data_IF_012167638969
#
_entry.id   IF_012167638969
#
_cell.length_a   1.000
_cell.length_b   1.000
_cell.length_c   1.000
_cell.angle_alpha   90.00
_cell.angle_beta   90.00
_cell.angle_gamma   90.00
#
_symmetry.space_group_name_H-M   'P 1'
#
loop_
_entity.id
_entity.type
_entity.pdbx_description
1 polymer ?
#
# COMPACT_ATOMS: atom_id res chain seq x y z
N UNK A 1 2.15 -23.86 -10.97
CA UNK A 1 3.78 -23.73 -10.80
C UNK A 1 3.87 -24.60 -9.27
N UNK A 2 4.19 -26.02 -9.42
CA UNK A 2 4.66 -26.45 -8.03
C UNK A 2 5.88 -25.82 -7.17
N UNK A 3 5.46 -25.27 -5.98
CA UNK A 3 6.71 -24.24 -5.23
C UNK A 3 8.01 -25.32 -4.92
N UNK A 4 8.84 -25.63 -5.86
CA UNK A 4 9.99 -26.36 -5.52
C UNK A 4 11.07 -25.74 -5.28
N UNK A 5 11.80 -26.00 -4.09
CA UNK A 5 12.79 -24.91 -3.87
C UNK A 5 14.43 -25.75 -4.38
N UNK A 6 13.65 -25.47 -5.69
CA UNK A 6 15.32 -25.78 -6.96
C UNK A 6 16.68 -24.82 -6.37
N UNK A 7 17.72 -25.69 -6.32
CA UNK A 7 18.60 -24.77 -6.59
C UNK A 7 18.57 -23.64 -7.90
N UNK A 8 19.43 -22.60 -7.48
CA UNK A 8 19.42 -21.82 -8.58
C UNK A 8 20.17 -22.10 -10.12
N UNK A 9 20.71 -23.19 -10.08
CA UNK A 9 21.08 -23.61 -11.78
C UNK A 9 20.15 -24.04 -11.99
N UNK A 10 19.29 -24.67 -11.39
CA UNK A 10 18.14 -25.77 -12.00
C UNK A 10 16.49 -24.18 -12.06
N UNK A 11 16.56 -23.60 -11.43
CA UNK A 11 16.19 -22.50 -11.80
C UNK A 11 16.45 -21.91 -12.79
N UNK A 12 17.50 -21.28 -12.89
CA UNK A 12 18.33 -21.09 -14.70
C UNK A 12 17.95 -21.56 -15.85
N UNK A 13 18.11 -22.89 -15.42
CA UNK A 13 17.96 -23.86 -16.94
C UNK A 13 16.44 -24.40 -17.04
N UNK A 14 15.36 -24.08 -16.07
CA UNK A 14 13.97 -24.21 -16.46
C UNK A 14 13.79 -22.60 -17.22
N UNK A 15 14.25 -21.59 -16.33
CA UNK A 15 13.91 -20.57 -17.11
C UNK A 15 14.27 -20.40 -18.93
N UNK A 16 15.22 -20.53 -19.59
CA UNK A 16 15.66 -21.02 -20.18
C UNK A 16 14.99 -22.10 -21.21
N UNK A 17 14.91 -23.64 -20.44
CA UNK A 17 13.87 -23.97 -21.56
C UNK A 17 12.75 -23.37 -21.82
N UNK A 18 12.05 -22.45 -20.80
CA UNK A 18 11.26 -22.06 -21.32
C UNK A 18 10.73 -20.77 -21.79
N UNK A 19 11.85 -20.32 -22.88
CA UNK A 19 12.43 -18.85 -23.94
C UNK A 19 12.89 -18.00 -22.88
N UNK A 20 13.59 -17.91 -21.78
CA UNK A 20 13.87 -16.89 -20.95
C UNK A 20 15.86 -16.69 -21.53
N UNK A 21 16.12 -16.05 -22.42
CA UNK A 21 17.21 -15.67 -22.83
C UNK A 21 18.27 -14.79 -21.64
N UNK A 22 18.92 -15.51 -20.57
CA UNK A 22 20.32 -15.17 -20.41
C UNK A 22 21.61 -15.33 -21.07
N UNK A 23 22.10 -14.59 -21.50
CA UNK A 23 23.12 -14.65 -21.76
C UNK A 23 24.92 -14.41 -21.09
N UNK A 24 24.40 -13.89 -20.19
CA UNK A 24 24.96 -13.70 -18.86
C UNK A 24 24.79 -14.28 -17.81
N UNK A 25 25.23 -15.60 -17.83
CA UNK A 25 24.99 -16.41 -16.45
C UNK A 25 25.18 -15.99 -15.47
N UNK A 26 26.50 -15.64 -15.38
CA UNK A 26 26.78 -15.03 -13.90
C UNK A 26 25.87 -13.98 -12.80
N UNK A 27 25.69 -12.89 -13.81
CA UNK A 27 24.80 -11.94 -13.88
C UNK A 27 23.21 -12.37 -13.60
N UNK A 28 23.12 -13.47 -14.36
CA UNK A 28 21.45 -14.23 -13.76
C UNK A 28 21.60 -14.86 -12.77
N UNK A 29 22.61 -15.56 -12.43
CA UNK A 29 22.44 -15.65 -10.89
C UNK A 29 22.54 -14.51 -9.80
N UNK A 30 23.53 -13.86 -10.07
CA UNK A 30 23.21 -12.34 -9.08
C UNK A 30 22.04 -11.56 -9.04
N UNK A 31 21.22 -11.50 -10.37
CA UNK A 31 20.06 -11.63 -10.30
C UNK A 31 19.10 -12.25 -9.55
N UNK A 32 18.70 -13.30 -9.52
CA UNK A 32 18.00 -14.21 -8.99
C UNK A 32 18.62 -14.86 -7.46
N UNK A 33 19.50 -14.60 -6.86
CA UNK A 33 20.34 -14.46 -5.64
C UNK A 33 19.84 -13.22 -4.88
N UNK A 34 19.72 -12.01 -5.13
CA UNK A 34 19.56 -11.03 -4.69
C UNK A 34 17.96 -10.24 -4.56
N UNK A 35 17.34 -11.04 -5.67
CA UNK A 35 16.00 -10.22 -5.76
C UNK A 35 15.44 -11.84 -5.80
N UNK A 36 14.41 -12.40 -5.26
CA UNK A 36 13.80 -13.60 -4.85
C UNK A 36 13.05 -14.08 -6.55
N UNK A 37 13.33 -15.20 -7.11
CA UNK A 37 12.81 -15.61 -8.19
C UNK A 37 11.23 -15.23 -8.32
N UNK A 38 10.36 -15.78 -7.45
CA UNK A 38 8.61 -15.06 -7.20
C UNK A 38 8.83 -13.60 -7.35
N UNK A 39 9.61 -12.91 -7.06
CA UNK A 39 9.46 -11.53 -6.85
C UNK A 39 9.87 -10.94 -8.72
N UNK A 40 10.69 -11.58 -9.12
CA UNK A 40 10.81 -10.74 -10.38
C UNK A 40 10.28 -11.59 -11.67
N UNK A 41 10.27 -12.90 -11.55
CA UNK A 41 9.77 -14.08 -12.21
C UNK A 41 8.10 -14.07 -12.30
N UNK A 42 7.91 -14.31 -10.92
CA UNK A 42 5.82 -14.95 -10.71
C UNK A 42 5.31 -14.20 -11.30
N UNK A 43 5.81 -12.74 -10.30
CA UNK A 43 5.01 -11.53 -10.50
C UNK A 43 4.66 -10.39 -11.56
N UNK A 44 5.55 -11.02 -12.71
CA UNK A 44 5.41 -10.38 -14.09
C UNK A 44 5.10 -11.28 -14.78
N UNK A 45 5.02 -12.54 -14.62
CA UNK A 45 4.58 -13.79 -15.71
C UNK A 45 3.67 -13.28 -16.92
N UNK A 46 2.28 -12.76 -16.17
CA UNK A 46 1.59 -12.43 -16.80
C UNK A 46 1.45 -11.11 -18.29
N UNK A 47 3.20 -10.35 -18.12
CA UNK A 47 3.51 -9.67 -18.96
C UNK A 47 4.66 -10.61 -19.98
N UNK A 48 5.31 -11.50 -19.28
CA UNK A 48 6.39 -12.16 -19.87
C UNK A 48 6.39 -13.61 -20.49
N UNK A 49 5.47 -14.04 -20.33
CA UNK A 49 5.08 -15.38 -20.12
C UNK A 49 3.44 -15.62 -20.93
N UNK A 50 3.36 -16.24 -22.14
CA UNK A 50 2.20 -16.48 -23.21
C UNK A 50 1.98 -18.37 -23.19
N UNK A 51 1.22 -18.95 -23.17
CA UNK A 51 1.08 -20.39 -23.34
C UNK A 51 2.21 -21.10 -22.38
N UNK A 52 2.94 -20.68 -21.07
CA UNK A 52 3.79 -21.38 -20.47
C UNK A 52 5.13 -21.21 -20.62
N UNK A 53 5.79 -19.94 -22.11
CA UNK A 53 6.79 -20.10 -22.25
C UNK A 53 7.33 -18.04 -22.59
N UNK A 54 8.49 -17.81 -22.58
CA UNK A 54 8.73 -16.31 -22.56
C UNK A 54 8.22 -16.18 -24.07
N UNK A 55 7.80 -14.82 -24.11
CA UNK A 55 7.75 -14.12 -25.58
C UNK A 55 8.98 -13.59 -25.49
N UNK A 56 9.17 -14.29 -27.42
CA UNK A 56 10.11 -14.17 -28.24
C UNK A 56 11.32 -13.03 -27.72
N UNK A 57 12.37 -12.95 -27.62
CA UNK A 57 13.35 -12.00 -27.03
C UNK A 57 13.39 -11.36 -25.73
N UNK A 58 12.45 -12.30 -25.09
CA UNK A 58 13.02 -11.54 -23.58
C UNK A 58 13.92 -12.03 -23.00
N UNK A 59 14.57 -11.36 -22.61
CA UNK A 59 16.14 -11.57 -21.39
C UNK A 59 15.53 -11.27 -19.94
N UNK A 60 16.46 -11.93 -19.69
CA UNK A 60 16.33 -11.59 -17.87
C UNK A 60 16.93 -10.49 -17.12
N UNK A 61 17.68 -9.28 -18.32
CA UNK A 61 17.93 -8.09 -17.78
C UNK A 61 16.32 -7.33 -18.41
N UNK A 62 15.78 -7.51 -19.36
CA UNK A 62 14.00 -6.90 -19.45
C UNK A 62 13.42 -6.83 -18.43
N UNK A 63 12.90 -8.24 -18.10
CA UNK A 63 12.31 -8.40 -16.97
C UNK A 63 13.12 -8.00 -15.16
N UNK A 64 14.34 -7.67 -15.51
CA UNK A 64 14.75 -7.13 -13.92
C UNK A 64 14.55 -5.87 -13.58
N UNK A 65 15.08 -4.92 -15.04
CA UNK A 65 15.00 -3.67 -15.56
C UNK A 65 13.19 -3.26 -15.35
N UNK A 66 12.44 -3.90 -16.03
CA UNK A 66 11.01 -3.60 -15.45
C UNK A 66 10.76 -3.90 -14.44
N UNK A 67 10.83 -4.71 -13.11
CA UNK A 67 10.95 -4.89 -11.88
C UNK A 67 11.69 -3.87 -11.27
N UNK A 68 12.56 -3.21 -11.27
CA UNK A 68 13.54 -2.03 -11.21
C UNK A 68 12.36 -0.77 -11.66
N UNK A 69 11.75 -0.27 -12.76
CA UNK A 69 11.13 0.48 -13.21
C UNK A 69 9.90 1.04 -11.86
N UNK A 70 8.91 -0.24 -12.04
CA UNK A 70 7.92 -0.47 -11.32
C UNK A 70 8.20 -0.35 -9.78
N UNK A 71 9.24 -1.10 -9.03
CA UNK A 71 9.67 -0.72 -7.55
C UNK A 71 9.54 1.00 -7.85
N UNK A 72 10.40 1.36 -8.52
CA UNK A 72 10.60 3.02 -8.60
C UNK A 72 9.47 3.67 -8.62
N UNK A 73 8.24 3.70 -9.40
CA UNK A 73 6.78 4.02 -9.57
C UNK A 73 6.36 4.46 -7.95
N UNK A 74 6.32 2.74 -7.55
CA UNK A 74 5.49 2.35 -6.10
C UNK A 74 6.24 3.03 -5.07
N UNK A 75 7.31 3.40 -5.04
CA UNK A 75 8.32 4.06 -4.10
C UNK A 75 7.70 5.70 -4.24
N UNK A 76 7.73 6.61 -5.50
CA UNK A 76 7.06 7.37 -5.76
C UNK A 76 5.96 7.86 -5.23
N UNK A 77 4.85 6.63 -5.73
CA UNK A 77 3.51 6.97 -5.69
C UNK A 77 3.13 6.66 -4.24
N UNK A 78 3.73 5.92 -2.89
CA UNK A 78 4.02 5.49 -1.48
C UNK A 78 4.40 6.82 -0.94
N UNK A 79 5.52 7.57 -1.31
CA UNK A 79 5.83 8.58 -0.99
C UNK A 79 4.92 10.12 -1.20
N UNK A 80 4.25 9.71 -2.13
CA UNK A 80 3.61 11.35 -2.44
C UNK A 80 2.05 10.18 -1.31
N UNK A 81 1.74 9.63 -1.34
CA UNK A 81 0.69 8.88 -0.64
C UNK A 81 0.68 9.50 0.83
N UNK A 82 1.52 8.90 1.06
CA UNK A 82 2.00 9.19 2.92
C UNK A 82 2.18 11.18 2.69
N UNK A 83 2.79 12.17 2.08
CA UNK A 83 2.45 13.29 2.16
C UNK A 83 0.81 13.92 2.12
N UNK A 84 0.21 13.32 1.22
CA UNK A 84 -1.11 13.66 1.20
C UNK A 84 -1.86 13.59 2.22
N UNK A 85 -1.70 11.91 2.89
CA UNK A 85 -2.33 11.87 4.40
C UNK A 85 -2.09 12.97 5.12
N UNK A 86 -0.74 13.07 5.10
CA UNK A 86 0.01 14.20 6.37
C UNK A 86 -1.04 15.68 6.39
N UNK A 87 -1.16 16.61 4.54
CA UNK A 87 -1.91 17.26 4.67
C UNK A 87 -3.29 16.96 5.19
N UNK A 88 -4.10 16.15 4.48
CA UNK A 88 -5.38 15.78 4.75
C UNK A 88 -5.06 15.49 6.20
N UNK A 89 -4.87 15.34 7.34
CA UNK A 89 -4.61 14.54 8.48
C UNK A 89 -4.29 16.31 9.37
N UNK A 90 -3.58 16.90 8.71
CA UNK A 90 -3.62 18.52 9.56
C UNK A 90 -4.52 18.95 9.30
N UNK A 91 -5.25 19.36 7.88
CA UNK A 91 -6.25 19.88 7.70
C UNK A 91 -7.42 19.68 8.08
N UNK A 92 -7.68 18.22 8.39
CA UNK A 92 -9.09 18.04 9.56
C UNK A 92 -8.61 18.25 10.53
N UNK A 93 -7.48 18.13 11.35
CA UNK A 93 -7.28 18.42 12.52
C UNK A 93 -7.74 20.21 13.07
N UNK A 94 -7.51 21.11 11.85
CA UNK A 94 -7.69 22.04 11.98
C UNK A 94 -9.29 22.41 12.16
N UNK A 95 -9.84 21.80 10.94
CA UNK A 95 -11.34 22.00 11.02
C UNK A 95 -11.82 21.01 12.31
N UNK A 96 -11.84 20.17 12.79
CA UNK A 96 -12.40 19.59 13.89
C UNK A 96 -11.90 20.53 14.84
N UNK A 97 -11.06 21.25 15.05
CA UNK A 97 -10.38 22.08 16.28
C UNK A 97 -11.65 23.56 16.32
N UNK A 98 -11.77 23.98 15.24
CA UNK A 98 -12.73 25.43 14.68
C UNK A 98 -14.23 24.70 14.98
N UNK A 99 -14.56 23.74 14.47
CA UNK A 99 -15.79 22.93 14.11
C UNK A 99 -16.61 22.65 15.39
N UNK A 100 -15.53 21.60 15.92
CA UNK A 100 -16.32 20.93 17.01
C UNK A 100 -15.66 21.17 18.29
N UNK A 101 -14.32 21.22 18.06
CA UNK A 101 -13.88 21.42 19.80
C UNK A 101 -12.07 20.68 19.40
N UNK A 102 -11.69 21.15 20.46
CA UNK A 102 -10.28 20.60 20.99
C UNK A 102 -10.31 19.08 22.07
N UNK A 103 -11.51 18.99 23.26
CA UNK A 103 -11.31 18.10 23.24
C UNK A 103 -11.57 16.83 23.37
N UNK A 104 -11.31 16.13 24.23
CA UNK A 104 -11.82 14.02 23.52
C UNK A 104 -13.34 14.14 23.50
N UNK A 105 -13.71 14.53 24.50
CA UNK A 105 -15.50 14.73 24.95
C UNK A 105 -15.98 15.36 23.48
N UNK A 106 -15.68 16.34 22.74
CA UNK A 106 -16.38 16.97 22.02
C UNK A 106 -16.50 16.45 20.79
N UNK A 107 -14.77 16.06 20.33
CA UNK A 107 -14.69 15.17 18.96
C UNK A 107 -15.33 13.81 18.95
N UNK A 108 -15.45 13.05 20.38
CA UNK A 108 -16.09 11.85 20.59
C UNK A 108 -17.68 12.21 20.27
N UNK A 109 -18.34 13.12 20.60
CA UNK A 109 -19.79 13.37 20.94
C UNK A 109 -20.37 12.76 18.87
N UNK A 110 -21.47 12.12 19.48
CA UNK A 110 -21.88 11.36 18.20
C UNK A 110 -22.97 12.06 17.37
N UNK A 111 -23.40 13.59 18.33
CA UNK A 111 -23.71 14.39 17.97
C UNK A 111 -23.54 15.47 17.31
N UNK A 112 -22.34 16.19 17.37
CA UNK A 112 -21.49 16.56 16.33
C UNK A 112 -21.64 16.28 14.98
N UNK A 113 -21.71 15.19 14.31
CA UNK A 113 -21.78 14.57 13.33
C UNK A 113 -22.77 13.97 12.54
N UNK A 114 -23.01 14.33 11.06
CA UNK A 114 -24.30 14.13 10.03
C UNK A 114 -24.44 12.72 9.82
N UNK A 115 -25.09 12.14 10.04
CA UNK A 115 -25.11 10.64 9.55
C UNK A 115 -26.07 10.68 7.58
N UNK A 116 -25.49 10.46 7.48
CA UNK A 116 -26.09 10.29 5.85
C UNK A 116 -26.83 8.91 5.28
N UNK A 117 -27.50 8.82 5.29
CA UNK A 117 -27.79 6.86 4.24
C UNK A 117 -27.94 6.01 4.76
N UNK A 118 -27.79 6.33 6.67
CA UNK A 118 -28.28 5.12 7.25
C UNK A 118 -26.63 4.80 7.68
N UNK A 119 -25.91 5.67 7.51
CA UNK A 119 -24.35 4.98 7.81
C UNK A 119 -24.35 4.99 9.46
N UNK A 120 -24.89 4.82 10.41
CA UNK A 120 -24.80 4.97 11.39
C UNK A 120 -23.76 4.18 11.94
N UNK A 121 -23.80 2.68 11.93
CA UNK A 121 -23.00 1.72 12.05
C UNK A 121 -21.69 2.16 11.98
N UNK A 122 -20.96 2.99 10.59
CA UNK A 122 -20.06 3.15 10.41
C UNK A 122 -19.30 4.27 11.14
N UNK A 123 -20.24 5.06 11.44
CA UNK A 123 -19.92 6.28 12.69
C UNK A 123 -19.70 5.79 13.62
N UNK A 124 -20.24 5.04 14.58
CA UNK A 124 -20.18 4.25 15.21
C UNK A 124 -18.60 3.49 15.58
N UNK A 125 -18.53 2.39 15.04
CA UNK A 125 -17.40 1.96 14.67
C UNK A 125 -16.36 3.15 14.48
N UNK A 126 -16.09 3.91 13.87
CA UNK A 126 -14.89 4.97 13.88
C UNK A 126 -14.69 5.65 15.17
N UNK A 127 -15.94 6.33 15.66
CA UNK A 127 -16.07 6.46 16.96
C UNK A 127 -15.17 5.84 18.18
N UNK A 128 -15.55 4.90 18.18
CA UNK A 128 -15.45 3.43 19.08
C UNK A 128 -13.73 3.12 18.67
N UNK A 129 -13.56 2.66 17.15
CA UNK A 129 -12.00 3.03 17.40
C UNK A 129 -10.80 3.58 17.65
N UNK A 130 -11.86 5.35 17.41
CA UNK A 130 -10.82 5.85 18.28
C UNK A 130 -10.65 6.28 19.48
N UNK A 131 -12.12 5.76 20.34
CA UNK A 131 -12.20 5.53 21.53
C UNK A 131 -11.05 4.83 22.25
N UNK A 132 -10.59 3.89 21.63
CA UNK A 132 -10.18 2.47 22.14
C UNK A 132 -8.63 2.99 22.02
N UNK A 133 -8.04 4.16 21.16
CA UNK A 133 -6.56 4.18 21.43
C UNK A 133 -6.04 4.50 22.66
N UNK A 134 -5.23 3.63 23.10
CA UNK A 134 -4.61 4.29 24.59
C UNK A 134 -3.86 5.50 24.64
N UNK A 135 -4.23 6.63 25.52
CA UNK A 135 -2.86 7.79 25.59
C UNK A 135 -3.18 8.83 24.43
N UNK A 136 -4.60 8.95 23.82
CA UNK A 136 -5.19 9.88 23.26
C UNK A 136 -4.80 11.00 23.72
N UNK A 137 -4.26 11.63 23.36
CA UNK A 137 -4.17 13.64 24.21
C UNK A 137 -5.55 14.20 23.47
N UNK A 138 -5.76 15.03 24.16
CA UNK A 138 -7.63 15.63 23.94
C UNK A 138 -7.17 16.26 22.69
N UNK A 139 -6.15 16.94 21.77
CA UNK A 139 -6.07 17.82 20.69
C UNK A 139 -6.29 16.87 19.39
N UNK A 140 -7.22 17.28 18.56
CA UNK A 140 -7.34 16.50 17.71
C UNK A 140 -5.82 15.97 16.64
N UNK A 141 -5.26 17.07 16.59
CA UNK A 141 -3.96 17.11 15.72
C UNK A 141 -2.92 16.02 16.06
N UNK A 142 -2.48 15.42 17.59
CA UNK A 142 -2.44 14.56 17.93
C UNK A 142 -2.99 13.11 17.63
N UNK A 143 -4.51 13.33 18.36
CA UNK A 143 -5.30 12.13 17.84
C UNK A 143 -5.11 11.73 15.96
N UNK A 144 -5.13 12.43 15.37
CA UNK A 144 -4.99 11.91 13.53
C UNK A 144 -3.81 11.60 13.28
N UNK A 145 -2.67 11.88 14.01
CA UNK A 145 -1.37 10.81 13.90
C UNK A 145 -1.84 9.49 14.49
N UNK A 146 -2.19 9.52 15.11
CA UNK A 146 -2.19 7.77 15.89
C UNK A 146 -3.29 6.52 15.07
N UNK A 147 -4.32 7.48 14.23
CA UNK A 147 -5.38 6.89 13.59
C UNK A 147 -5.03 6.15 12.02
N UNK A 148 -5.90 5.48 11.27
CA UNK A 148 -5.10 5.19 9.93
C UNK A 148 -6.17 6.26 9.46
N UNK A 149 -5.56 5.97 8.28
CA UNK A 149 -6.24 7.00 7.08
C UNK A 149 -7.17 6.95 6.56
N UNK A 150 -7.71 5.47 6.60
CA UNK A 150 -9.08 4.78 6.62
C UNK A 150 -10.13 5.65 7.60
N UNK A 151 -9.68 6.24 8.65
CA UNK A 151 -10.54 6.29 10.15
C UNK A 151 -10.58 7.79 9.71
N UNK A 152 -9.57 8.43 9.32
CA UNK A 152 -9.39 10.01 9.41
C UNK A 152 -10.46 10.40 7.90
N UNK A 153 -10.48 9.44 7.10
CA UNK A 153 -11.70 9.65 5.48
C UNK A 153 -13.16 9.49 6.25
N UNK A 154 -13.36 8.80 7.19
CA UNK A 154 -14.55 8.03 7.74
C UNK A 154 -14.71 9.11 8.36
N UNK A 155 -14.29 9.61 9.49
CA UNK A 155 -14.34 10.94 10.26
C UNK A 155 -14.95 12.23 9.70
N UNK A 156 -14.11 12.46 8.16
CA UNK A 156 -14.58 13.45 7.70
C UNK A 156 -15.82 13.32 6.95
N UNK A 157 -15.97 11.99 6.51
CA UNK A 157 -17.13 11.57 5.75
C UNK A 157 -18.64 12.26 6.52
N UNK A 158 -18.11 12.63 7.86
CA UNK A 158 -19.27 12.41 9.15
C UNK A 158 -19.49 13.92 9.13
N UNK A 159 -18.61 14.74 8.79
CA UNK A 159 -18.47 16.13 9.07
C UNK A 159 -19.45 16.79 8.93
N UNK A 160 -20.15 17.93 9.50
CA UNK A 160 -21.43 18.51 9.00
C UNK A 160 -21.03 19.97 8.06
N UNK A 161 -21.28 19.53 6.58
CA UNK A 161 -20.90 20.89 5.83
C UNK A 161 -21.99 22.37 6.29
N UNK A 162 -21.24 23.18 6.99
CA UNK A 162 -22.32 24.55 7.49
C UNK A 162 -21.83 25.24 6.13
#
# INVERSE_FOLDING_TARGET
MKEENYLLEQQIEILKEKGLIIKDTALGKQILQHFNFFDIIKVYKNLFIVNNVFVKNTTIEKVFLFYHYDRGIQNILFKYSVYIERIFKNRLAEILSQEIGITKQEYLNIENYTVRNNNNLILNNTLKEIRDIEGISEHPSILLKKITFSTTINLYNFLNEK
#
